data_IF_525356518257
#
_entry.id   IF_525356518257
#
_cell.length_a   1.000
_cell.length_b   1.000
_cell.length_c   1.000
_cell.angle_alpha   90.00
_cell.angle_beta   90.00
_cell.angle_gamma   90.00
#
_symmetry.space_group_name_H-M   'P 1'
#
loop_
_entity.id
_entity.type
_entity.pdbx_description
1 polymer ?
#
# COMPACT_ATOMS: atom_id res chain seq x y z
N UNK A 1 9.49 9.61 15.59
CA UNK A 1 10.65 10.58 15.83
C UNK A 1 11.89 10.24 15.31
N UNK A 2 13.01 9.14 15.30
CA UNK A 2 13.87 8.74 14.40
C UNK A 2 13.89 9.37 13.08
N UNK A 3 12.91 9.11 12.35
CA UNK A 3 12.98 9.12 10.92
C UNK A 3 13.11 10.90 10.32
N UNK A 4 12.68 11.67 11.33
CA UNK A 4 12.92 13.06 11.57
C UNK A 4 14.52 13.57 11.66
N UNK A 5 14.98 12.90 12.68
CA UNK A 5 15.93 13.27 13.18
C UNK A 5 17.60 12.81 11.66
N UNK A 6 17.03 11.33 11.31
CA UNK A 6 17.30 10.78 10.32
C UNK A 6 17.58 12.27 8.92
N UNK A 7 16.53 12.47 8.74
CA UNK A 7 15.90 13.46 7.70
C UNK A 7 16.65 14.92 7.91
N UNK A 8 16.43 15.20 8.88
CA UNK A 8 16.86 16.72 9.11
C UNK A 8 18.35 16.79 9.72
N UNK A 9 19.04 15.82 10.35
CA UNK A 9 20.08 16.14 11.14
C UNK A 9 21.16 15.56 10.14
N UNK A 10 21.08 14.16 10.04
CA UNK A 10 22.02 13.64 8.68
C UNK A 10 21.97 13.62 7.22
N UNK A 11 20.88 14.16 6.64
CA UNK A 11 20.33 14.70 5.52
C UNK A 11 20.52 13.26 4.81
N UNK A 12 20.37 12.56 5.33
CA UNK A 12 19.54 10.79 4.55
C UNK A 12 18.47 11.30 3.98
N UNK A 13 18.02 11.15 2.73
CA UNK A 13 16.81 11.33 2.13
C UNK A 13 16.08 10.22 1.94
N UNK A 14 16.84 8.69 2.13
CA UNK A 14 16.12 7.77 1.61
C UNK A 14 16.24 5.87 2.86
N UNK A 15 15.36 5.08 2.70
CA UNK A 15 15.19 4.10 3.37
C UNK A 15 14.65 4.00 4.39
N UNK A 16 13.63 3.04 4.46
CA UNK A 16 12.85 2.63 5.67
C UNK A 16 13.28 2.11 6.72
N UNK A 17 13.82 2.74 8.30
CA UNK A 17 14.58 1.87 9.67
C UNK A 17 15.33 1.40 9.17
N UNK A 18 16.58 2.09 8.21
CA UNK A 18 17.93 1.82 7.98
C UNK A 18 18.79 1.43 8.98
N UNK A 19 19.84 1.45 8.59
CA UNK A 19 21.43 1.54 9.70
C UNK A 19 21.04 3.45 10.32
N UNK A 20 20.90 4.32 9.79
CA UNK A 20 20.31 5.74 10.28
C UNK A 20 19.90 5.50 11.04
N UNK A 21 18.39 5.51 11.02
CA UNK A 21 17.42 5.12 11.88
C UNK A 21 17.82 4.09 13.11
N UNK A 22 18.53 3.16 13.07
CA UNK A 22 19.08 2.30 14.53
C UNK A 22 19.83 3.19 14.97
N UNK A 23 20.93 3.77 14.52
CA UNK A 23 21.74 4.03 15.60
C UNK A 23 21.37 5.76 16.08
N UNK A 24 20.12 6.58 15.09
CA UNK A 24 19.30 7.37 16.53
C UNK A 24 18.46 6.64 17.21
N UNK A 25 17.75 5.51 17.22
CA UNK A 25 16.84 4.48 18.45
C UNK A 25 17.61 4.09 19.19
N UNK A 26 19.25 3.58 19.15
CA UNK A 26 20.09 3.03 20.08
C UNK A 26 20.48 4.65 20.99
N UNK A 27 20.59 5.83 19.98
CA UNK A 27 21.68 6.76 20.75
C UNK A 27 19.95 7.27 22.16
N UNK A 28 18.67 7.11 21.96
CA UNK A 28 17.43 7.55 22.32
C UNK A 28 17.24 6.64 23.34
N UNK A 29 17.30 5.63 23.17
CA UNK A 29 17.19 4.52 24.32
C UNK A 29 18.44 4.29 25.37
N UNK A 30 19.36 4.54 25.02
CA UNK A 30 20.71 4.75 26.06
C UNK A 30 20.51 5.57 27.07
N UNK A 31 19.90 7.13 26.18
CA UNK A 31 19.45 8.21 27.66
C UNK A 31 18.41 8.16 28.11
N UNK A 32 17.15 7.82 27.38
CA UNK A 32 15.69 6.70 28.01
C UNK A 32 15.66 5.96 28.08
N UNK A 33 15.90 5.36 29.15
CA UNK A 33 15.85 3.79 29.46
C UNK A 33 14.19 3.70 29.52
N UNK A 34 13.66 4.78 30.09
CA UNK A 34 12.15 4.26 29.79
C UNK A 34 11.64 4.08 28.42
N UNK A 35 12.37 3.99 27.52
CA UNK A 35 11.83 4.57 25.91
C UNK A 35 12.28 3.20 25.43
N UNK A 36 11.30 2.48 24.56
CA UNK A 36 11.64 1.58 23.94
C UNK A 36 11.30 1.73 22.49
N UNK A 37 12.16 1.51 21.24
CA UNK A 37 12.03 2.07 19.80
C UNK A 37 11.57 0.49 19.33
N UNK A 38 11.35 0.23 18.56
CA UNK A 38 10.82 -0.72 17.23
C UNK A 38 11.34 -0.33 15.77
N UNK A 39 11.36 -0.94 15.24
CA UNK A 39 10.80 -0.76 13.72
C UNK A 39 9.54 -0.48 13.24
N UNK A 40 8.79 -1.07 13.83
CA UNK A 40 7.52 -1.27 13.70
C UNK A 40 6.75 0.07 14.61
N UNK A 41 5.47 0.28 14.24
CA UNK A 41 4.35 1.30 15.07
C UNK A 41 3.61 0.76 16.25
N UNK A 42 3.41 0.77 17.47
CA UNK A 42 2.62 0.15 18.30
C UNK A 42 0.85 0.47 18.41
N UNK A 43 0.53 1.55 17.16
CA UNK A 43 -0.71 1.53 16.95
C UNK A 43 -1.56 0.64 16.19
N UNK A 44 -2.80 0.84 16.27
CA UNK A 44 -3.64 -0.66 15.50
C UNK A 44 -3.68 0.73 14.19
N UNK A 45 -3.77 -0.72 13.39
CA UNK A 45 -3.89 0.33 11.88
C UNK A 45 -5.03 -0.55 11.46
N UNK A 46 -6.54 0.24 11.06
CA UNK A 46 -7.73 0.14 10.47
C UNK A 46 -6.99 0.39 8.87
N UNK A 47 -7.56 -1.16 8.22
CA UNK A 47 -7.37 -0.87 7.25
C UNK A 47 -8.95 -0.76 6.31
N UNK A 48 -9.12 0.21 5.39
CA UNK A 48 -10.01 0.77 4.53
C UNK A 48 -10.69 -0.35 3.26
N UNK A 49 -9.44 -1.49 3.23
CA UNK A 49 -10.12 -2.27 2.36
C UNK A 49 -9.22 -3.61 2.72
N UNK A 50 -9.62 -4.31 3.31
CA UNK A 50 -9.55 -5.85 3.81
C UNK A 50 -9.84 -7.12 2.34
N UNK A 51 -9.28 -7.63 2.63
CA UNK A 51 -9.43 -9.04 1.65
C UNK A 51 -9.16 -10.13 2.59
N UNK A 52 -9.87 -11.21 2.49
CA UNK A 52 -10.11 -12.66 2.58
C UNK A 52 -9.68 -13.47 1.93
N UNK A 53 -9.21 -14.64 2.19
CA UNK A 53 -8.37 -15.91 1.06
C UNK A 53 -9.83 -16.80 1.40
N UNK A 54 -10.63 -17.22 0.37
CA UNK A 54 -11.52 -17.40 0.34
C UNK A 54 -11.03 -19.45 0.82
N UNK A 55 -10.17 -19.84 0.63
CA UNK A 55 -9.91 -21.26 1.11
C UNK A 55 -9.11 -21.48 2.82
N UNK A 56 -8.05 -20.50 3.10
CA UNK A 56 -7.39 -20.47 3.90
C UNK A 56 -7.40 -19.44 5.31
N UNK A 57 -8.75 -18.61 4.89
CA UNK A 57 -8.97 -17.30 5.97
C UNK A 57 -7.90 -16.19 5.83
N UNK A 58 -6.86 -16.35 5.83
CA UNK A 58 -5.91 -15.37 5.67
C UNK A 58 -6.53 -13.29 5.07
N UNK A 59 -6.30 -12.91 6.43
CA UNK A 59 -6.77 -11.71 6.02
C UNK A 59 -5.52 -10.59 5.25
N UNK A 60 -5.83 -9.50 4.46
CA UNK A 60 -5.09 -8.42 3.86
C UNK A 60 -5.29 -7.50 3.85
N UNK A 61 -5.23 -6.51 4.88
CA UNK A 61 -5.37 -5.09 5.05
C UNK A 61 -4.75 -3.87 4.53
N UNK A 62 -5.43 -3.43 3.67
CA UNK A 62 -4.56 -2.36 2.59
C UNK A 62 -5.45 -1.04 3.17
N UNK A 63 -4.52 -0.08 2.67
CA UNK A 63 -4.68 1.55 2.89
C UNK A 63 -5.32 1.98 1.35
N UNK A 64 -5.30 1.11 0.22
CA UNK A 64 -5.75 1.47 -1.13
C UNK A 64 -6.25 0.03 -1.69
N UNK A 65 -7.23 0.06 -2.63
CA UNK A 65 -7.67 -0.92 -3.42
C UNK A 65 -6.95 -1.34 -4.53
N UNK A 66 -5.65 -1.77 -4.08
CA UNK A 66 -4.38 -2.36 -4.57
C UNK A 66 -4.54 -4.17 -4.59
N UNK A 67 -5.11 -4.62 -4.54
CA UNK A 67 -5.26 -6.14 -4.63
C UNK A 67 -6.31 -5.84 -5.62
N UNK A 68 -6.01 -7.07 -6.77
CA UNK A 68 -6.57 -7.30 -8.21
C UNK A 68 -6.81 -8.96 -7.81
N UNK A 69 -7.86 -9.13 -7.64
CA UNK A 69 -8.24 -10.95 -7.49
C UNK A 69 -8.34 -11.30 -8.95
N UNK A 70 -8.17 -11.13 -9.84
CA UNK A 70 -7.93 -11.47 -11.50
C UNK A 70 -6.11 -11.62 -11.52
N UNK A 71 -5.54 -10.79 -10.74
CA UNK A 71 -3.91 -11.24 -11.24
C UNK A 71 -3.16 -11.57 -10.19
N UNK A 72 -3.69 -11.51 -8.51
CA UNK A 72 -2.97 -11.83 -6.99
C UNK A 72 -3.96 -12.51 -6.86
N UNK A 73 -3.09 -13.44 -6.01
CA UNK A 73 -3.42 -14.60 -5.16
C UNK A 73 -3.37 -14.95 -3.66
N UNK A 74 -3.64 -15.14 -3.19
CA UNK A 74 -3.54 -15.87 -1.18
C UNK A 74 -1.87 -16.11 -1.48
N UNK A 75 -0.62 -15.30 -0.64
CA UNK A 75 0.73 -15.48 -0.64
C UNK A 75 0.59 -16.57 0.06
N UNK A 76 -0.21 -17.73 0.82
CA UNK A 76 -0.20 -18.09 1.68
C UNK A 76 -0.25 -20.33 0.81
N UNK A 77 -1.80 -19.98 0.56
CA UNK A 77 -2.25 -21.75 -0.43
C UNK A 77 -2.55 -20.85 -1.89
N UNK A 78 -1.93 -19.64 -2.17
CA UNK A 78 -2.38 -19.56 -3.90
C UNK A 78 -3.81 -19.43 -3.88
N UNK A 79 -5.14 -19.58 -3.17
CA UNK A 79 -6.52 -19.24 -3.34
C UNK A 79 -6.90 -17.79 -3.96
N UNK A 80 -8.29 -18.08 -4.15
CA UNK A 80 -8.71 -16.37 -4.65
C UNK A 80 -9.01 -15.42 -3.47
N UNK A 81 -8.67 -14.23 -3.23
CA UNK A 81 -9.02 -13.56 -2.05
C UNK A 81 -10.44 -12.64 -2.80
N UNK A 82 -11.37 -12.40 -1.70
CA UNK A 82 -12.73 -11.79 -1.62
C UNK A 82 -12.55 -10.78 -0.76
N UNK A 83 -12.95 -9.58 -1.39
CA UNK A 83 -12.89 -8.46 -0.50
C UNK A 83 -14.09 -8.48 0.59
N UNK A 84 -13.30 -7.79 1.76
CA UNK A 84 -14.81 -7.98 3.44
C UNK A 84 -14.78 -6.21 2.53
N UNK A 85 -15.29 -5.46 1.92
CA UNK A 85 -15.51 -4.07 2.16
C UNK A 85 -17.02 -4.21 0.48
N UNK A 86 -17.25 -2.99 0.57
CA UNK A 86 -18.40 -2.90 -0.63
C UNK A 86 -17.53 -2.15 -2.11
N UNK A 87 -16.97 -3.58 -2.98
CA UNK A 87 -16.82 -3.47 -3.60
C UNK A 87 -18.14 -3.47 -5.14
N UNK A 88 -18.47 -1.76 -5.21
CA UNK A 88 -19.35 -1.80 -6.11
C UNK A 88 -17.98 -1.66 -7.49
N UNK A 89 -18.70 -3.02 -8.13
CA UNK A 89 -17.95 -3.06 -9.77
C UNK A 89 -18.94 -1.68 -10.17
N UNK A 90 -18.13 -0.59 -10.65
CA UNK A 90 -18.49 0.17 -11.67
C UNK A 90 -18.96 -0.99 -13.16
N UNK A 91 -20.19 -0.73 -13.78
CA UNK A 91 -20.34 -1.73 -14.80
C UNK A 91 -19.43 -1.51 -15.94
N UNK A 92 -18.88 -2.67 -16.54
CA UNK A 92 -17.81 -2.53 -17.18
C UNK A 92 -18.66 -2.27 -18.50
N UNK A 93 -17.83 -0.81 -18.85
CA UNK A 93 -18.63 -0.34 -20.48
C UNK A 93 -17.76 -1.30 -21.75
N UNK A 94 -18.48 -2.40 -21.41
CA UNK A 94 -18.57 -3.11 -22.72
C UNK A 94 -18.96 -2.60 -24.19
N UNK A 95 -18.55 -1.23 -25.27
CA UNK A 95 -18.72 -0.24 -26.21
C UNK A 95 -18.29 0.55 -26.29
N UNK A 96 -17.20 0.25 -27.33
CA UNK A 96 -16.81 1.60 -27.83
C UNK A 96 -16.74 1.14 -29.21
N UNK A 97 -17.77 1.05 -29.83
CA UNK A 97 -17.79 0.64 -31.21
C UNK A 97 -17.76 1.73 -32.21
N UNK A 98 -17.00 2.14 -32.38
CA UNK A 98 -17.30 3.53 -33.72
C UNK A 98 -17.51 4.12 -33.62
N UNK A 99 -16.58 5.59 -33.51
CA UNK A 99 -17.01 6.71 -34.34
C UNK A 99 -15.81 7.29 -35.51
N UNK A 100 -16.14 6.72 -36.58
CA UNK A 100 -15.37 7.12 -37.66
C UNK A 100 -15.39 8.91 -37.61
N UNK A 101 -14.31 9.70 -37.76
CA UNK A 101 -13.64 10.77 -38.64
C UNK A 101 -13.76 10.78 -39.62
N UNK A 102 -15.20 10.92 -40.93
CA UNK A 102 -14.78 11.47 -42.02
C UNK A 102 -14.01 12.87 -41.82
N UNK A 103 -13.27 13.06 -42.22
CA UNK A 103 -12.34 14.12 -42.66
C UNK A 103 -12.81 15.08 -43.61
N UNK A 104 -13.38 16.33 -43.36
CA UNK A 104 -13.96 17.13 -44.40
C UNK A 104 -12.79 17.61 -45.23
N UNK A 105 -12.89 17.53 -46.30
CA UNK A 105 -12.28 18.34 -48.00
C UNK A 105 -12.22 19.64 -47.61
N UNK A 106 -11.03 20.28 -47.82
CA UNK A 106 -10.95 21.90 -48.03
C UNK A 106 -10.07 21.94 -49.40
N UNK A 107 -10.82 22.19 -50.26
CA UNK A 107 -10.17 22.83 -51.86
C UNK A 107 -9.90 24.46 -51.23
N UNK A 108 -8.61 24.96 -51.25
CA UNK A 108 -8.69 26.00 -52.43
C UNK A 108 -7.15 26.09 -52.17
#
# INVERSE_FOLDING_TARGET
MCHLAVWVIDKVKEGDHGPSFKAWANRIMRTRKDITITTRHSYEITYKYEWQCAECGQTYGRHSKSIRPAEQRCGRCRGELKPLFDDKKAPKVTGWTGMSFARPTHAR
#
